data_IF_349951947592
#
_entry.id   IF_349951947592
#
_cell.length_a   1.000
_cell.length_b   1.000
_cell.length_c   1.000
_cell.angle_alpha   90.00
_cell.angle_beta   90.00
_cell.angle_gamma   90.00
#
_symmetry.space_group_name_H-M   'P 1'
#
loop_
_entity.id
_entity.type
_entity.pdbx_description
1 polymer ?
#
# COMPACT_ATOMS: atom_id res chain seq x y z
N UNK A 1 36.00 36.57 13.04
CA UNK A 1 34.67 36.24 12.91
C UNK A 1 34.24 35.24 12.33
N UNK A 2 34.03 33.71 12.51
CA UNK A 2 33.84 33.35 11.35
C UNK A 2 32.53 32.84 11.05
N UNK A 3 31.97 33.20 10.11
CA UNK A 3 30.97 33.24 8.86
C UNK A 3 29.95 31.91 8.98
N UNK A 4 29.48 32.29 10.10
CA UNK A 4 28.35 30.44 10.42
C UNK A 4 26.94 30.98 9.49
N UNK A 5 27.49 30.34 7.91
CA UNK A 5 26.40 30.69 7.12
C UNK A 5 25.31 29.64 7.93
N UNK A 6 24.13 30.28 8.13
CA UNK A 6 22.70 29.56 8.95
C UNK A 6 22.78 28.45 7.70
N UNK A 7 23.27 27.22 7.74
CA UNK A 7 22.78 26.33 7.05
C UNK A 7 21.14 25.99 6.87
N UNK A 8 20.38 25.99 5.89
CA UNK A 8 19.46 26.01 6.05
C UNK A 8 18.70 24.80 6.36
N UNK A 9 18.53 24.40 7.46
CA UNK A 9 17.87 23.09 7.60
C UNK A 9 16.48 22.81 7.12
N UNK A 10 16.63 21.37 6.53
CA UNK A 10 15.09 21.34 6.31
C UNK A 10 14.13 20.08 6.90
N UNK A 11 13.07 20.72 7.72
CA UNK A 11 12.22 19.54 8.03
C UNK A 11 11.65 18.21 7.74
N UNK A 12 11.79 17.10 8.28
CA UNK A 12 11.78 15.72 7.92
C UNK A 12 9.88 15.93 8.66
N UNK A 13 9.74 15.62 7.07
CA UNK A 13 7.95 15.12 7.01
C UNK A 13 7.89 13.69 6.71
N UNK A 14 7.83 12.54 7.49
CA UNK A 14 7.59 11.09 6.89
C UNK A 14 6.34 11.24 6.29
N UNK A 15 5.95 10.15 5.62
CA UNK A 15 4.68 10.09 4.89
C UNK A 15 4.11 9.29 5.83
N UNK A 16 3.17 10.04 5.94
CA UNK A 16 2.03 9.69 6.42
C UNK A 16 0.58 8.78 5.30
N UNK A 17 1.03 7.31 5.49
CA UNK A 17 -0.09 7.03 4.34
C UNK A 17 -1.25 6.87 5.11
N UNK A 18 -1.55 6.22 6.45
CA UNK A 18 -2.62 6.05 6.89
C UNK A 18 -3.49 7.34 8.38
N UNK A 19 -3.20 8.50 7.64
CA UNK A 19 -3.66 9.75 8.86
C UNK A 19 -4.44 9.50 9.94
N UNK A 20 -5.28 8.64 9.13
CA UNK A 20 -6.36 8.14 9.87
C UNK A 20 -6.29 6.85 10.32
N UNK A 21 -5.88 6.23 11.92
CA UNK A 21 -5.70 5.06 12.41
C UNK A 21 -6.99 5.06 13.21
N UNK A 22 -7.47 3.66 12.68
CA UNK A 22 -8.58 3.15 13.32
C UNK A 22 -7.96 2.70 14.71
N UNK A 23 -8.91 3.23 16.02
CA UNK A 23 -8.67 3.37 17.34
C UNK A 23 -9.36 2.19 17.94
N UNK A 24 -10.44 1.84 17.62
CA UNK A 24 -11.82 1.12 18.13
C UNK A 24 -12.00 0.05 17.21
N UNK A 25 -11.73 -1.40 17.59
CA UNK A 25 -12.49 -2.36 17.26
C UNK A 25 -13.60 -3.40 17.86
N UNK A 26 -14.58 -2.77 17.07
CA UNK A 26 -16.35 -3.13 17.67
C UNK A 26 -16.85 -4.81 17.37
N UNK A 27 -16.66 -5.97 18.49
CA UNK A 27 -17.21 -6.63 17.50
C UNK A 27 -18.44 -7.16 17.93
N UNK A 28 -19.58 -7.76 17.87
CA UNK A 28 -20.50 -8.42 17.43
C UNK A 28 -20.69 -9.52 16.62
N UNK A 29 -20.67 -10.12 17.14
CA UNK A 29 -20.55 -11.91 16.61
C UNK A 29 -20.97 -13.27 17.76
N UNK A 30 -21.80 -14.25 17.27
CA UNK A 30 -22.48 -14.85 18.10
C UNK A 30 -21.12 -16.35 18.66
N UNK A 31 -20.22 -15.87 17.08
CA UNK A 31 -18.41 -16.92 16.75
C UNK A 31 -18.04 -16.59 18.32
N UNK A 32 -17.21 -17.58 18.37
CA UNK A 32 -16.64 -17.52 19.77
C UNK A 32 -14.61 -17.41 19.12
N UNK A 33 -14.69 -17.72 18.23
CA UNK A 33 -13.17 -17.72 17.29
C UNK A 33 -13.06 -16.17 17.16
N UNK A 34 -14.46 -15.58 16.42
CA UNK A 34 -14.34 -14.47 16.02
C UNK A 34 -13.59 -13.33 17.36
N UNK A 35 -14.58 -13.63 17.90
CA UNK A 35 -14.20 -12.87 19.89
C UNK A 35 -12.88 -12.82 20.04
N UNK A 36 -12.66 -14.36 20.12
CA UNK A 36 -11.20 -14.41 20.18
C UNK A 36 -10.18 -13.88 19.78
N UNK A 37 -10.58 -13.49 18.28
CA UNK A 37 -9.64 -13.33 16.92
C UNK A 37 -8.82 -11.71 17.02
N UNK A 38 -9.65 -10.69 18.36
CA UNK A 38 -9.03 -10.00 19.22
C UNK A 38 -7.84 -9.97 19.28
N UNK A 39 -7.58 -11.04 19.94
CA UNK A 39 -5.86 -10.96 20.67
C UNK A 39 -5.02 -10.90 19.79
N UNK A 40 -5.39 -11.21 18.32
CA UNK A 40 -4.44 -10.76 17.13
C UNK A 40 -4.18 -9.41 16.70
N UNK A 41 -5.32 -8.77 16.91
CA UNK A 41 -5.36 -7.58 16.69
C UNK A 41 -4.19 -6.62 18.07
N UNK A 42 -4.65 -6.98 19.30
CA UNK A 42 -4.07 -5.92 20.17
C UNK A 42 -2.03 -6.60 20.10
N UNK A 43 -1.56 -7.64 19.56
CA UNK A 43 -0.28 -7.75 19.45
C UNK A 43 0.29 -7.09 17.89
N UNK A 44 -0.79 -6.69 16.57
CA UNK A 44 -0.12 -6.43 15.32
C UNK A 44 -0.78 -4.84 15.66
N UNK A 45 -1.36 -4.43 16.09
CA UNK A 45 -2.26 -3.44 16.13
C UNK A 45 -2.23 -2.75 18.06
N UNK A 46 -1.07 -1.87 18.64
CA UNK A 46 -1.53 -2.10 19.87
C UNK A 46 -2.23 -1.21 20.92
N UNK A 47 -2.04 -0.34 19.53
CA UNK A 47 -3.34 1.59 20.03
C UNK A 47 -4.49 1.13 19.69
N UNK A 48 -5.10 0.01 19.65
CA UNK A 48 -6.35 -0.12 19.19
C UNK A 48 -7.61 -0.56 20.57
N UNK A 49 -8.62 -0.50 21.09
CA UNK A 49 -9.39 -0.78 21.76
C UNK A 49 -10.14 -1.69 21.11
N UNK A 50 -10.26 -3.10 21.95
CA UNK A 50 -11.21 -3.82 21.74
C UNK A 50 -12.48 -3.41 22.46
N UNK A 51 -13.51 -3.64 21.76
CA UNK A 51 -15.28 -3.52 22.57
C UNK A 51 -15.67 -4.72 21.76
N UNK A 52 -15.95 -5.60 22.85
CA UNK A 52 -16.87 -6.74 22.03
C UNK A 52 -18.54 -6.62 22.77
N UNK A 53 -19.53 -6.42 21.82
CA UNK A 53 -20.71 -6.21 21.91
C UNK A 53 -21.16 -7.65 22.42
N UNK A 54 -22.69 -7.38 23.50
CA UNK A 54 -23.61 -8.59 24.04
C UNK A 54 -24.63 -8.45 23.06
N UNK A 55 -25.09 -7.86 22.42
CA UNK A 55 -26.35 -7.50 21.92
C UNK A 55 -26.43 -6.56 20.49
N UNK A 56 -27.36 -6.50 19.30
CA UNK A 56 -27.62 -5.88 18.28
C UNK A 56 -28.11 -4.27 18.59
N UNK A 57 -29.16 -4.26 19.76
CA UNK A 57 -29.50 -2.63 20.46
C UNK A 57 -27.85 -1.95 20.59
N UNK A 58 -27.41 -2.72 21.39
CA UNK A 58 -25.92 -1.58 21.94
C UNK A 58 -25.33 -1.57 20.96
N UNK A 59 -24.93 -2.36 19.83
CA UNK A 59 -24.39 -2.73 18.83
C UNK A 59 -24.74 -0.90 17.74
N UNK A 60 -26.80 -0.78 17.50
CA UNK A 60 -26.91 -0.28 16.80
C UNK A 60 -27.05 1.10 17.45
N UNK A 61 -26.44 1.23 18.93
CA UNK A 61 -26.54 2.74 19.94
C UNK A 61 -25.05 3.08 19.59
N UNK A 62 -24.13 2.20 18.90
CA UNK A 62 -22.57 2.62 19.33
C UNK A 62 -22.33 4.11 18.93
N UNK A 63 -21.64 4.86 19.76
CA UNK A 63 -21.00 6.31 19.00
C UNK A 63 -19.43 6.12 20.13
N UNK A 64 -18.60 6.48 18.77
CA UNK A 64 -17.29 7.61 18.97
C UNK A 64 -16.75 8.10 18.20
N UNK A 65 -16.11 9.57 18.98
CA UNK A 65 -15.52 10.43 18.21
C UNK A 65 -13.96 9.71 17.43
N UNK A 66 -13.63 8.83 17.84
CA UNK A 66 -12.34 8.16 16.94
C UNK A 66 -12.92 7.04 15.75
N UNK A 67 -12.31 7.06 14.90
CA UNK A 67 -12.11 5.80 14.00
C UNK A 67 -12.48 5.00 14.81
N UNK A 68 -13.27 4.01 13.86
CA UNK A 68 -14.21 2.31 14.51
C UNK A 68 -14.27 1.61 13.32
N UNK A 69 -13.60 0.62 13.70
CA UNK A 69 -14.40 -0.89 12.41
C UNK A 69 -15.36 -1.52 13.82
N UNK A 70 -16.37 -1.73 12.88
CA UNK A 70 -17.46 -2.48 13.23
C UNK A 70 -17.87 -3.75 12.45
N UNK A 71 -17.29 -5.13 13.66
CA UNK A 71 -17.12 -6.71 12.82
C UNK A 71 -18.47 -7.31 13.22
N UNK A 72 -19.05 -7.48 12.08
CA UNK A 72 -20.16 -8.14 12.39
C UNK A 72 -20.47 -9.86 11.54
N UNK A 73 -20.77 -10.80 12.42
CA UNK A 73 -21.11 -11.79 11.88
C UNK A 73 -22.68 -12.11 11.12
N UNK A 74 -23.03 -13.12 10.34
CA UNK A 74 -23.92 -13.12 9.68
C UNK A 74 -25.34 -13.05 10.46
N UNK A 75 -25.24 -13.46 11.93
CA UNK A 75 -26.21 -12.87 12.38
C UNK A 75 -26.38 -11.87 12.58
N UNK A 76 -25.16 -11.31 13.68
CA UNK A 76 -25.44 -9.69 14.60
C UNK A 76 -25.86 -8.51 13.00
N UNK A 77 -25.55 -8.87 12.03
CA UNK A 77 -25.57 -7.91 10.71
C UNK A 77 -26.76 -7.66 10.47
N UNK A 78 -27.41 -8.84 10.63
CA UNK A 78 -29.06 -9.26 10.14
C UNK A 78 -30.02 -8.05 11.05
N UNK A 79 -29.60 -8.29 12.17
CA UNK A 79 -30.20 -7.73 13.52
C UNK A 79 -29.70 -6.09 13.56
N UNK A 80 -28.94 -5.46 13.24
CA UNK A 80 -27.98 -4.16 13.90
C UNK A 80 -28.65 -2.95 12.41
N UNK A 81 -28.99 -1.79 12.91
CA UNK A 81 -29.26 -0.70 12.55
C UNK A 81 -27.89 -0.01 11.68
N UNK A 82 -26.91 -0.45 10.82
CA UNK A 82 -26.61 0.67 9.88
C UNK A 82 -26.44 1.72 9.84
N UNK A 83 -27.83 2.29 9.52
CA UNK A 83 -27.56 3.20 9.36
C UNK A 83 -27.47 4.31 10.36
N UNK A 84 -28.49 3.96 11.63
CA UNK A 84 -28.26 4.86 13.06
C UNK A 84 -26.88 4.33 13.33
N UNK A 85 -25.97 3.81 13.11
CA UNK A 85 -24.35 3.41 13.40
C UNK A 85 -23.87 4.66 12.44
N UNK A 86 -23.86 4.63 11.44
CA UNK A 86 -23.53 5.67 10.27
C UNK A 86 -23.52 6.86 10.47
N UNK A 87 -24.95 7.36 11.15
CA UNK A 87 -25.18 8.50 11.41
C UNK A 87 -24.43 8.97 12.90
N UNK A 88 -24.41 7.93 14.01
CA UNK A 88 -23.51 8.19 15.17
C UNK A 88 -22.16 8.52 15.09
N UNK A 89 -21.55 7.82 13.92
CA UNK A 89 -19.96 7.94 14.23
C UNK A 89 -19.48 8.16 12.52
N UNK A 90 -18.74 9.24 12.61
CA UNK A 90 -18.08 9.79 11.12
C UNK A 90 -17.45 8.89 10.27
N UNK A 91 -16.97 8.16 11.22
CA UNK A 91 -15.19 7.28 10.85
C UNK A 91 -15.52 6.19 10.74
N UNK A 92 -16.92 6.03 11.11
CA UNK A 92 -17.27 3.81 11.26
C UNK A 92 -17.14 3.26 9.67
N UNK A 93 -16.41 2.08 9.43
CA UNK A 93 -16.53 0.95 8.55
C UNK A 93 -17.29 0.15 9.46
N UNK A 94 -18.19 -1.14 8.64
CA UNK A 94 -19.16 -1.79 8.74
C UNK A 94 -18.96 -2.78 8.01
N UNK A 95 -18.25 -3.80 9.08
CA UNK A 95 -17.61 -5.34 8.48
C UNK A 95 -18.32 -6.58 8.51
N UNK A 96 -18.39 -7.49 7.62
CA UNK A 96 -19.37 -8.40 7.61
C UNK A 96 -18.15 -9.62 7.50
N UNK A 97 -18.07 -10.40 7.97
CA UNK A 97 -17.11 -11.62 8.54
C UNK A 97 -18.27 -12.63 8.24
N UNK A 98 -18.24 -12.89 7.13
CA UNK A 98 -19.39 -14.08 6.85
C UNK A 98 -18.85 -15.65 6.56
N UNK A 99 -19.60 -16.35 7.42
CA UNK A 99 -19.31 -18.10 6.99
C UNK A 99 -20.21 -18.89 6.13
N UNK A 100 -21.15 -17.83 5.31
CA UNK A 100 -21.55 -17.89 4.31
C UNK A 100 -21.43 -18.54 3.27
N UNK A 101 -20.97 -20.16 2.82
CA UNK A 101 -20.58 -20.39 1.18
C UNK A 101 -20.73 -19.70 -0.01
N UNK A 102 -22.21 -19.26 0.05
CA UNK A 102 -23.01 -18.10 -0.82
C UNK A 102 -22.69 -16.82 -0.69
N UNK A 103 -22.12 -16.17 0.18
CA UNK A 103 -21.94 -14.97 0.14
C UNK A 103 -20.77 -14.84 -0.05
N UNK A 104 -19.92 -15.85 0.17
CA UNK A 104 -18.21 -16.15 -0.15
C UNK A 104 -17.57 -16.42 -1.67
N UNK A 105 -18.62 -17.02 -2.19
CA UNK A 105 -18.42 -17.40 -3.57
C UNK A 105 -19.50 -17.08 -4.60
N UNK A 106 -19.83 -15.87 -4.69
CA UNK A 106 -20.98 -14.75 -5.23
C UNK A 106 -20.72 -13.12 -5.22
N UNK A 107 -21.22 -12.81 -6.35
CA UNK A 107 -21.57 -11.33 -6.71
C UNK A 107 -22.31 -10.48 -5.54
N UNK A 108 -21.78 -9.25 -5.60
CA UNK A 108 -22.52 -8.33 -4.61
C UNK A 108 -24.54 -9.07 -4.63
N UNK A 109 -24.49 -9.04 -6.28
CA UNK A 109 -25.82 -8.90 -6.05
C UNK A 109 -26.69 -10.38 -6.11
N UNK A 110 -26.07 -11.41 -6.45
CA UNK A 110 -26.57 -12.77 -6.24
C UNK A 110 -26.96 -12.93 -4.42
N UNK A 111 -25.93 -12.45 -3.58
CA UNK A 111 -25.19 -12.86 -2.50
C UNK A 111 -26.67 -11.43 -1.74
N UNK A 112 -26.88 -10.24 -1.92
CA UNK A 112 -27.93 -9.25 -1.50
C UNK A 112 -29.44 -9.89 -1.69
N UNK A 113 -29.74 -10.25 -2.76
CA UNK A 113 -30.97 -10.88 -3.54
C UNK A 113 -31.00 -12.20 -2.19
N UNK A 114 -30.46 -12.99 -2.35
CA UNK A 114 -30.85 -14.31 -1.10
C UNK A 114 -30.69 -13.69 0.80
N UNK A 115 -29.65 -12.80 0.85
CA UNK A 115 -29.57 -12.11 2.37
C UNK A 115 -29.16 -10.37 2.45
N UNK A 116 -30.37 -9.98 2.41
CA UNK A 116 -30.70 -8.65 2.15
C UNK A 116 -29.84 -7.83 2.95
N UNK A 117 -29.21 -8.38 4.32
CA UNK A 117 -28.17 -7.88 5.24
C UNK A 117 -26.93 -7.60 4.80
N UNK A 118 -26.79 -7.90 3.63
CA UNK A 118 -24.81 -8.08 3.43
C UNK A 118 -24.94 -6.46 2.56
N UNK A 119 -26.32 -5.85 2.13
CA UNK A 119 -25.87 -4.82 1.56
C UNK A 119 -25.88 -3.61 2.91
N UNK A 120 -26.11 -4.00 3.98
CA UNK A 120 -25.19 -2.65 5.23
C UNK A 120 -24.07 -2.72 5.39
N UNK A 121 -23.09 -3.79 5.18
CA UNK A 121 -21.74 -4.00 5.26
C UNK A 121 -21.04 -3.18 4.27
N UNK A 122 -20.25 -1.96 4.52
CA UNK A 122 -19.12 -1.40 3.70
C UNK A 122 -17.82 -2.74 3.14
N UNK A 123 -17.66 -3.37 3.82
CA UNK A 123 -16.66 -4.46 3.12
C UNK A 123 -17.37 -6.26 3.81
N UNK A 124 -16.86 -6.94 2.75
CA UNK A 124 -17.48 -8.20 3.20
C UNK A 124 -15.92 -9.22 3.20
N UNK A 125 -15.74 -10.13 3.94
CA UNK A 125 -14.84 -11.31 3.92
C UNK A 125 -15.32 -12.65 4.44
N UNK A 126 -14.34 -13.92 3.75
CA UNK A 126 -15.28 -15.02 4.31
C UNK A 126 -13.99 -15.25 5.42
N UNK A 127 -15.07 -15.91 6.07
CA UNK A 127 -14.58 -16.51 7.34
C UNK A 127 -14.62 -18.20 7.89
N UNK A 128 -13.83 -19.10 8.07
CA UNK A 128 -13.88 -20.32 8.04
C UNK A 128 -13.03 -21.12 9.53
N UNK A 129 -13.22 -22.05 9.94
CA UNK A 129 -12.82 -22.83 10.78
C UNK A 129 -11.72 -23.50 10.15
N UNK A 130 -11.30 -23.42 8.94
CA UNK A 130 -10.20 -24.36 8.28
C UNK A 130 -9.66 -23.58 7.58
N UNK A 131 -9.21 -22.90 6.66
CA UNK A 131 -8.90 -22.22 5.32
C UNK A 131 -9.08 -20.49 5.98
N UNK A 132 -10.02 -20.00 6.29
CA UNK A 132 -9.90 -18.46 6.49
C UNK A 132 -10.42 -18.46 7.98
N UNK A 133 -9.37 -18.42 9.04
CA UNK A 133 -9.20 -18.65 10.47
C UNK A 133 -9.50 -17.32 10.75
N UNK A 134 -10.82 -16.57 11.76
CA UNK A 134 -10.47 -15.29 11.61
C UNK A 134 -8.95 -14.67 12.56
N UNK A 135 -8.50 -15.43 13.03
CA UNK A 135 -7.18 -14.79 13.63
C UNK A 135 -6.44 -14.20 12.59
N UNK A 136 -6.10 -14.94 11.39
CA UNK A 136 -5.44 -14.89 10.41
C UNK A 136 -5.88 -13.72 9.19
N UNK A 137 -6.96 -13.60 9.70
CA UNK A 137 -7.40 -12.52 8.65
C UNK A 137 -7.87 -11.08 9.48
N UNK A 138 -8.01 -10.78 10.49
CA UNK A 138 -8.52 -9.58 11.05
C UNK A 138 -7.87 -8.58 11.44
N UNK A 139 -6.47 -8.64 10.94
CA UNK A 139 -5.61 -7.71 11.23
C UNK A 139 -5.91 -7.01 9.68
N UNK A 140 -5.76 -7.80 8.41
CA UNK A 140 -6.41 -7.39 7.35
C UNK A 140 -7.46 -6.77 7.05
N UNK A 141 -8.65 -7.24 7.43
CA UNK A 141 -9.96 -6.44 7.50
C UNK A 141 -10.21 -5.30 8.31
N UNK A 142 -8.99 -4.63 9.54
CA UNK A 142 -9.22 -3.88 10.15
C UNK A 142 -8.27 -2.79 9.19
N UNK A 143 -7.21 -3.30 8.55
CA UNK A 143 -6.38 -2.48 7.71
C UNK A 143 -6.96 -2.45 6.61
N UNK A 144 -8.07 -3.28 6.07
CA UNK A 144 -8.59 -2.76 4.83
C UNK A 144 -10.05 -1.49 5.27
N UNK A 145 -10.21 -1.91 6.47
CA UNK A 145 -11.02 -0.27 6.74
C UNK A 145 -10.24 0.61 7.29
N UNK A 146 -8.97 1.18 7.56
CA UNK A 146 -8.96 1.72 7.33
C UNK A 146 -8.10 2.32 6.63
N UNK A 147 -7.72 1.90 5.53
CA UNK A 147 -7.52 1.93 3.69
C UNK A 147 -8.49 2.74 3.33
N UNK A 148 -9.69 1.90 3.44
CA UNK A 148 -10.96 2.59 2.66
C UNK A 148 -11.03 4.18 3.85
N UNK A 149 -10.84 4.60 4.99
CA UNK A 149 -11.74 5.76 5.18
C UNK A 149 -10.31 6.35 4.71
N UNK A 150 -9.16 6.35 4.45
CA UNK A 150 -7.97 7.21 4.21
C UNK A 150 -8.17 8.05 2.80
N UNK A 151 -8.41 6.27 1.93
CA UNK A 151 -9.21 7.28 0.61
C UNK A 151 -10.19 7.79 0.04
N UNK A 152 -11.04 7.56 1.16
CA UNK A 152 -12.66 8.26 0.96
C UNK A 152 -11.77 10.15 1.84
N UNK A 153 -11.26 10.33 2.67
CA UNK A 153 -11.06 11.04 3.37
C UNK A 153 -9.70 12.42 2.79
N UNK A 154 -8.94 11.10 2.27
CA UNK A 154 -7.61 12.12 1.88
C UNK A 154 -7.05 12.27 0.74
N UNK A 155 -8.51 12.17 -0.07
CA UNK A 155 -8.31 12.07 -1.86
C UNK A 155 -7.19 13.30 -2.26
N UNK A 156 -7.08 14.65 -1.59
CA UNK A 156 -5.95 15.83 -1.69
C UNK A 156 -4.78 15.37 -1.85
N UNK A 157 -4.59 14.86 -1.10
CA UNK A 157 -2.83 14.15 -1.52
C UNK A 157 -2.48 12.63 -1.87
N UNK A 158 -2.02 12.61 -3.00
CA UNK A 158 -1.68 11.62 -3.62
C UNK A 158 -1.59 10.47 -2.75
N UNK A 159 -1.92 9.67 -3.17
CA UNK A 159 -2.30 8.00 -2.37
C UNK A 159 -1.68 7.09 -3.10
N UNK A 160 -1.71 5.75 -2.72
CA UNK A 160 -0.53 4.36 -3.47
C UNK A 160 -1.56 3.56 -2.99
N UNK A 161 -2.42 3.30 -4.37
CA UNK A 161 -3.49 2.72 -4.22
C UNK A 161 -3.29 1.07 -5.10
N UNK A 162 -3.02 0.09 -4.31
CA UNK A 162 -3.32 -1.38 -4.84
C UNK A 162 -4.77 -1.12 -5.19
N UNK A 163 -5.27 -1.42 -6.24
CA UNK A 163 -7.11 -1.46 -6.78
C UNK A 163 -7.10 -3.40 -7.10
N UNK A 164 -7.56 -3.95 -6.13
CA UNK A 164 -7.89 -5.27 -6.14
C UNK A 164 -9.54 -5.18 -6.67
N UNK A 165 -9.75 -6.21 -8.13
CA UNK A 165 -11.21 -6.39 -8.23
C UNK A 165 -11.20 -7.47 -8.41
N UNK A 166 -12.46 -8.38 -7.75
CA UNK A 166 -12.91 -9.78 -7.87
C UNK A 166 -14.01 -9.50 -6.71
N UNK A 167 -14.90 -10.84 -7.57
CA UNK A 167 -16.50 -10.75 -6.84
C UNK A 167 -16.99 -11.22 -5.73
N UNK A 168 -15.74 -12.46 -5.53
CA UNK A 168 -16.05 -13.40 -4.69
C UNK A 168 -15.35 -12.72 -3.24
N UNK A 169 -15.67 -12.32 -2.02
CA UNK A 169 -15.34 -12.22 -0.57
C UNK A 169 -14.26 -13.26 -0.28
N UNK A 170 -14.19 -14.22 -0.83
CA UNK A 170 -13.16 -15.66 -0.12
C UNK A 170 -12.38 -15.03 -0.97
N UNK A 171 -11.59 -14.69 -2.42
CA UNK A 171 -10.60 -14.41 -2.97
C UNK A 171 -9.59 -13.33 -1.51
N UNK A 172 -10.71 -11.89 -1.56
CA UNK A 172 -9.86 -11.23 -0.89
C UNK A 172 -9.31 -11.65 0.46
N UNK A 173 -10.41 -12.08 1.49
CA UNK A 173 -9.67 -12.80 2.78
C UNK A 173 -8.73 -13.85 2.10
N UNK A 174 -8.22 -14.78 1.25
CA UNK A 174 -7.27 -15.54 1.01
C UNK A 174 -6.14 -14.50 0.78
N UNK A 175 -6.03 -13.23 -0.19
CA UNK A 175 -5.52 -12.52 -0.58
C UNK A 175 -4.52 -11.45 0.13
N UNK A 176 -5.14 -10.67 0.95
CA UNK A 176 -5.34 -9.83 1.86
C UNK A 176 -3.82 -9.55 3.24
N UNK A 177 -4.29 -11.23 3.41
CA UNK A 177 -2.99 -11.23 4.41
C UNK A 177 -1.58 -11.23 3.59
N UNK A 178 -1.75 -11.93 2.67
CA UNK A 178 -0.27 -12.24 2.16
C UNK A 178 0.26 -10.30 1.22
N UNK A 179 -0.19 -10.04 0.79
CA UNK A 179 -0.57 -8.61 0.46
C UNK A 179 0.16 -7.56 1.10
N UNK A 180 -0.72 -7.61 2.51
CA UNK A 180 -0.31 -6.22 3.56
C UNK A 180 1.32 -7.16 3.93
N UNK A 181 1.91 -7.99 3.76
CA UNK A 181 3.38 -9.06 4.17
C UNK A 181 4.38 -8.16 3.04
N UNK A 182 3.36 -8.36 2.33
CA UNK A 182 4.49 -7.87 1.02
C UNK A 182 4.56 -6.13 1.09
N UNK A 183 3.55 -5.67 1.06
CA UNK A 183 3.58 -4.16 1.09
C UNK A 183 3.81 -3.81 2.08
N UNK A 184 3.60 -3.98 3.65
CA UNK A 184 3.58 -3.45 4.71
C UNK A 184 2.89 -2.02 4.48
N UNK A 185 3.43 -0.91 5.35
CA UNK A 185 2.71 0.24 5.13
C UNK A 185 2.82 1.00 4.09
N UNK A 186 2.97 1.23 3.13
CA UNK A 186 3.61 1.67 2.19
C UNK A 186 2.73 1.69 0.82
N UNK A 187 1.34 1.43 0.85
CA UNK A 187 0.22 1.55 0.02
C UNK A 187 -1.29 0.73 0.75
N UNK A 188 -2.09 2.02 0.24
CA UNK A 188 -3.15 1.06 0.15
C UNK A 188 -4.01 0.39 -0.39
N UNK A 189 -5.11 -0.52 0.19
CA UNK A 189 -5.62 -1.41 -0.81
C UNK A 189 -7.45 -1.04 -0.67
N UNK A 190 -7.69 -0.39 -2.10
CA UNK A 190 -9.18 -0.53 -2.40
C UNK A 190 -9.78 -1.60 -2.72
N UNK A 191 -10.77 -2.13 -2.72
CA UNK A 191 -10.76 -3.57 -2.90
C UNK A 191 -12.66 -3.10 -3.92
N UNK A 192 -13.09 -3.43 -4.83
CA UNK A 192 -14.01 -3.27 -5.82
C UNK A 192 -14.68 -4.63 -6.46
N UNK A 193 -15.76 -4.83 -6.54
CA UNK A 193 -16.63 -6.09 -6.88
C UNK A 193 -17.52 -6.33 -7.88
N UNK A 194 -17.64 -5.43 -8.88
CA UNK A 194 -17.91 -5.09 -10.20
C UNK A 194 -17.59 -3.80 -11.05
N UNK A 195 -17.43 -4.39 -12.29
CA UNK A 195 -16.65 -3.53 -13.11
C UNK A 195 -17.13 -2.11 -12.96
N UNK A 196 -18.56 -1.57 -12.61
CA UNK A 196 -19.03 -0.18 -12.57
C UNK A 196 -18.37 0.21 -11.20
N UNK A 197 -18.01 -0.15 -10.19
CA UNK A 197 -17.35 0.02 -8.95
C UNK A 197 -15.53 0.28 -9.83
N UNK A 198 -14.72 -0.78 -10.29
CA UNK A 198 -13.90 -0.35 -10.64
C UNK A 198 -13.60 1.19 -11.39
N UNK A 199 -14.38 1.07 -12.37
CA UNK A 199 -14.52 2.56 -13.30
C UNK A 199 -15.00 3.70 -12.39
N UNK A 200 -15.69 3.67 -11.25
CA UNK A 200 -16.30 4.75 -10.89
C UNK A 200 -15.37 5.02 -9.78
N UNK A 201 -14.15 3.98 -9.36
CA UNK A 201 -12.84 4.76 -8.56
C UNK A 201 -12.09 4.85 -9.79
N UNK A 202 -11.52 4.06 -10.80
CA UNK A 202 -10.39 4.85 -11.32
C UNK A 202 -10.73 6.33 -12.34
N UNK A 203 -11.85 6.33 -12.65
CA UNK A 203 -12.32 7.27 -13.48
C UNK A 203 -13.52 8.33 -13.42
N UNK A 204 -14.55 8.01 -12.10
CA UNK A 204 -15.22 8.69 -11.62
C UNK A 204 -16.56 8.69 -12.25
N UNK A 205 -16.33 7.50 -13.72
CA UNK A 205 -17.65 6.91 -14.25
C UNK A 205 -18.23 5.35 -14.25
N UNK A 206 -19.31 5.50 -15.16
CA UNK A 206 -19.86 3.73 -14.67
C UNK A 206 -19.92 3.51 -15.92
N UNK A 207 -19.34 3.84 -17.38
CA UNK A 207 -19.26 3.58 -18.50
C UNK A 207 -17.98 3.83 -19.34
N UNK A 208 -17.43 2.72 -19.69
CA UNK A 208 -16.01 3.41 -20.57
C UNK A 208 -16.47 4.65 -21.32
N UNK A 209 -17.45 4.72 -21.84
CA UNK A 209 -17.70 5.58 -22.96
C UNK A 209 -17.80 7.15 -22.13
N UNK A 210 -17.82 6.80 -21.42
CA UNK A 210 -18.54 8.11 -19.98
C UNK A 210 -16.90 8.73 -19.93
N UNK A 211 -15.48 7.92 -20.00
CA UNK A 211 -14.26 8.43 -19.75
C UNK A 211 -14.13 10.02 -20.69
N UNK A 212 -13.60 10.65 -19.50
CA UNK A 212 -13.44 12.10 -20.15
C UNK A 212 -11.77 12.45 -20.62
N UNK A 213 -11.53 13.13 -21.80
CA UNK A 213 -9.84 13.08 -22.59
C UNK A 213 -9.19 13.32 -20.77
N UNK A 214 -8.95 13.83 -20.11
CA UNK A 214 -8.85 14.70 -19.08
C UNK A 214 -8.98 13.96 -17.64
N UNK A 215 -9.07 12.19 -18.04
CA UNK A 215 -9.43 11.26 -17.27
C UNK A 215 -8.36 11.81 -15.54
N UNK A 216 -7.33 12.28 -16.15
CA UNK A 216 -6.34 12.18 -14.89
C UNK A 216 -6.78 12.93 -13.75
N UNK A 217 -7.50 13.72 -13.70
CA UNK A 217 -8.45 14.76 -13.28
C UNK A 217 -10.18 14.09 -12.05
N UNK A 218 -9.95 13.04 -12.91
CA UNK A 218 -11.62 12.36 -12.47
C UNK A 218 -10.86 11.23 -11.54
N UNK A 219 -11.70 10.79 -10.66
CA UNK A 219 -11.60 9.22 -9.81
C UNK A 219 -9.82 9.28 -9.33
N UNK A 220 -9.60 8.12 -9.24
CA UNK A 220 -8.35 7.75 -8.21
C UNK A 220 -7.39 7.26 -9.51
N UNK A 221 -7.74 6.87 -10.37
CA UNK A 221 -6.65 6.39 -11.34
C UNK A 221 -5.23 6.70 -11.19
N UNK A 222 -5.07 7.98 -10.91
CA UNK A 222 -3.46 8.33 -11.09
C UNK A 222 -2.87 8.06 -9.53
N UNK A 223 -3.71 7.73 -8.36
CA UNK A 223 -3.10 6.76 -7.63
C UNK A 223 -3.10 5.63 -7.53
N UNK A 224 -3.50 5.22 -8.38
CA UNK A 224 -3.32 3.64 -8.42
C UNK A 224 -2.06 3.12 -8.51
N UNK A 225 -1.02 2.46 -8.13
CA UNK A 225 0.08 1.60 -8.27
C UNK A 225 0.30 0.34 -8.71
N UNK A 226 -0.93 -0.23 -9.01
CA UNK A 226 -0.95 -1.35 -9.23
C UNK A 226 -2.64 -2.18 -9.36
N UNK A 227 -2.91 -2.87 -10.49
CA UNK A 227 -4.23 -3.09 -10.75
C UNK A 227 -3.84 -4.59 -10.44
N UNK A 228 -4.68 -5.36 -9.23
CA UNK A 228 -4.78 -6.73 -9.48
C UNK A 228 -6.40 -7.50 -9.59
N UNK A 229 -6.60 -8.17 -10.88
CA UNK A 229 -7.88 -8.38 -10.84
C UNK A 229 -7.88 -9.82 -11.28
N UNK A 230 -9.61 -10.38 -11.60
CA UNK A 230 -9.70 -11.46 -11.75
C UNK A 230 -10.49 -10.78 -13.40
N UNK A 231 -10.27 -12.10 -13.99
CA UNK A 231 -11.08 -12.18 -15.82
C UNK A 231 -12.62 -11.77 -15.45
N UNK A 232 -13.30 -12.48 -14.71
CA UNK A 232 -14.65 -12.95 -14.37
C UNK A 232 -15.45 -12.15 -13.18
N UNK A 233 -15.91 -11.24 -13.89
CA UNK A 233 -16.58 -10.57 -12.68
C UNK A 233 -17.68 -10.00 -13.72
N UNK A 234 -19.11 -9.20 -12.70
CA UNK A 234 -19.90 -8.78 -12.95
C UNK A 234 -19.65 -7.79 -13.67
N UNK A 235 -20.41 -7.31 -14.94
CA UNK A 235 -20.87 -6.10 -16.02
C UNK A 235 -21.82 -6.18 -15.62
N UNK A 236 -23.05 -5.00 -15.57
CA UNK A 236 -24.11 -4.46 -16.30
C UNK A 236 -24.71 -5.72 -14.87
N UNK A 237 -24.51 -6.55 -14.33
CA UNK A 237 -24.96 -7.56 -13.76
C UNK A 237 -25.32 -8.58 -14.55
N UNK A 238 -24.26 -8.68 -15.78
CA UNK A 238 -24.18 -10.42 -16.20
C UNK A 238 -22.58 -10.53 -15.36
N UNK A 239 -22.80 -11.95 -14.84
CA UNK A 239 -21.62 -12.72 -13.85
C UNK A 239 -21.06 -13.36 -14.99
N UNK A 240 -21.55 -13.61 -16.70
CA UNK A 240 -20.12 -14.34 -17.33
C UNK A 240 -19.70 -13.42 -18.20
N UNK A 241 -19.29 -11.88 -17.66
CA UNK A 241 -18.51 -11.19 -18.30
C UNK A 241 -17.27 -11.73 -18.56
N UNK A 242 -16.79 -10.53 -19.69
CA UNK A 242 -15.39 -10.65 -19.86
C UNK A 242 -15.02 -9.11 -19.62
N UNK A 243 -15.30 -8.78 -18.80
CA UNK A 243 -15.17 -7.58 -17.69
C UNK A 243 -13.65 -7.23 -17.23
N UNK A 244 -13.22 -8.27 -16.43
CA UNK A 244 -11.78 -8.41 -16.67
C UNK A 244 -10.92 -7.87 -17.63
N UNK A 245 -10.54 -8.43 -18.64
CA UNK A 245 -10.17 -8.34 -20.29
C UNK A 245 -10.52 -6.64 -20.44
N UNK A 246 -11.46 -6.58 -20.31
CA UNK A 246 -12.34 -5.12 -21.08
C UNK A 246 -11.41 -3.66 -19.89
N UNK A 247 -11.35 -4.22 -18.65
CA UNK A 247 -10.48 -3.41 -17.23
C UNK A 247 -8.80 -3.32 -17.74
N UNK A 248 -8.40 -4.64 -18.09
CA UNK A 248 -7.09 -4.62 -18.73
C UNK A 248 -6.64 -4.00 -19.30
N UNK A 249 -7.16 -4.08 -20.48
CA UNK A 249 -7.05 -3.00 -22.03
C UNK A 249 -6.99 -1.66 -21.97
N UNK A 250 -7.94 -1.36 -21.17
CA UNK A 250 -8.34 -0.21 -20.68
C UNK A 250 -7.52 0.50 -19.55
N UNK A 251 -7.03 0.38 -18.57
CA UNK A 251 -6.21 0.51 -18.02
C UNK A 251 -4.53 0.71 -18.20
N UNK A 252 -4.61 -0.48 -19.28
CA UNK A 252 -3.17 -0.27 -20.10
C UNK A 252 -2.76 0.83 -21.11
N UNK A 253 -3.72 1.26 -21.69
CA UNK A 253 -4.19 1.96 -22.38
C UNK A 253 -4.07 3.57 -21.89
N UNK A 254 -5.15 3.47 -20.66
CA UNK A 254 -4.81 4.91 -20.55
C UNK A 254 -3.80 5.21 -19.23
N UNK A 255 -3.62 4.13 -18.73
CA UNK A 255 -2.31 4.07 -17.38
C UNK A 255 -0.82 3.34 -18.05
N UNK A 256 -0.55 3.36 -18.86
CA UNK A 256 0.49 2.43 -19.01
C UNK A 256 1.95 2.32 -18.02
N UNK A 257 1.73 2.85 -16.76
CA UNK A 257 2.77 2.79 -16.03
C UNK A 257 2.12 1.90 -15.10
N UNK A 258 1.02 1.71 -14.85
CA UNK A 258 0.15 0.64 -13.88
C UNK A 258 0.55 -0.60 -14.25
N UNK A 259 1.22 -1.85 -13.33
CA UNK A 259 1.35 -2.90 -13.47
C UNK A 259 0.08 -3.71 -13.20
N UNK A 260 -0.26 -4.62 -13.90
CA UNK A 260 -1.36 -5.64 -13.80
C UNK A 260 -1.41 -6.92 -13.70
N UNK A 261 -1.46 -7.49 -12.17
CA UNK A 261 -1.76 -8.80 -12.05
C UNK A 261 -3.01 -9.31 -12.23
N UNK A 262 -2.95 -10.36 -12.99
CA UNK A 262 -4.52 -11.01 -13.65
C UNK A 262 -4.15 -12.40 -12.66
N UNK A 263 -5.35 -12.71 -11.72
CA UNK A 263 -5.41 -13.51 -10.85
C UNK A 263 -6.47 -14.86 -11.28
N UNK A 264 -5.88 -15.37 -12.45
CA UNK A 264 -6.93 -16.48 -13.56
C UNK A 264 -5.94 -17.52 -13.48
N UNK A 265 -6.44 -18.42 -14.25
CA UNK A 265 -5.78 -19.91 -14.89
C UNK A 265 -5.17 -19.48 -16.05
N UNK A 266 -4.00 -19.63 -16.07
CA UNK A 266 -3.47 -19.30 -17.20
C UNK A 266 -4.14 -19.41 -18.93
N UNK A 267 -4.61 -20.83 -18.77
CA UNK A 267 -5.54 -20.45 -20.44
C UNK A 267 -6.57 -19.76 -20.68
N UNK A 268 -7.16 -18.36 -19.79
CA UNK A 268 -8.12 -17.78 -19.50
C UNK A 268 -7.71 -16.33 -19.63
N UNK A 269 -5.94 -16.64 -19.57
CA UNK A 269 -5.65 -15.30 -20.04
C UNK A 269 -4.42 -14.76 -21.13
N UNK A 270 -4.20 -16.29 -22.01
CA UNK A 270 -3.00 -16.03 -22.70
C UNK A 270 -2.32 -15.19 -23.22
N UNK A 271 -3.92 -14.41 -24.00
CA UNK A 271 -3.68 -13.23 -25.14
C UNK A 271 -2.84 -11.78 -24.10
N UNK A 272 -3.29 -11.48 -22.71
CA UNK A 272 -2.75 -10.73 -21.62
C UNK A 272 -1.07 -10.56 -21.52
N UNK A 273 -0.73 -12.05 -21.56
CA UNK A 273 0.63 -12.23 -21.27
C UNK A 273 1.55 -10.85 -21.60
N UNK A 274 0.99 -10.07 -22.80
CA UNK A 274 2.25 -8.87 -23.08
C UNK A 274 1.97 -7.95 -22.52
N UNK A 275 0.70 -7.96 -21.54
CA UNK A 275 0.49 -6.30 -20.71
C UNK A 275 0.26 -6.34 -19.64
N UNK A 276 -0.11 -7.98 -18.80
CA UNK A 276 -0.56 -8.23 -17.43
C UNK A 276 0.74 -9.77 -17.28
N UNK A 277 0.75 -9.77 -15.67
CA UNK A 277 0.96 -11.00 -14.93
C UNK A 277 0.00 -11.94 -14.78
N UNK A 278 0.14 -13.17 -14.89
CA UNK A 278 -1.02 -14.20 -14.66
C UNK A 278 -0.30 -14.81 -13.76
N UNK A 279 -1.22 -14.54 -12.40
CA UNK A 279 -1.28 -15.19 -10.98
C UNK A 279 -2.37 -16.42 -11.06
N UNK A 280 -2.20 -18.34 -10.82
CA UNK A 280 -2.66 -19.08 -10.80
C UNK A 280 -4.11 -18.56 -9.70
N UNK A 281 -4.89 -19.00 -9.73
CA UNK A 281 -5.77 -18.69 -8.90
C UNK A 281 -6.00 -19.67 -7.61
N UNK A 282 -6.25 -19.72 -6.76
CA UNK A 282 -6.00 -20.91 -5.48
C UNK A 282 -4.53 -21.17 -5.30
N UNK A 283 -3.58 -21.10 -6.24
CA UNK A 283 -1.99 -20.91 -5.97
C UNK A 283 -1.46 -19.99 -6.05
N UNK A 284 -1.31 -18.80 -5.19
CA UNK A 284 -0.54 -17.73 -5.34
C UNK A 284 1.07 -17.95 -5.94
N UNK A 285 1.82 -18.85 -6.12
CA UNK A 285 2.96 -19.55 -6.41
C UNK A 285 3.66 -19.46 -4.56
N UNK A 286 4.88 -19.28 -5.10
CA UNK A 286 6.09 -19.08 -3.68
C UNK A 286 5.66 -17.53 -3.84
N UNK A 287 5.30 -17.36 -2.36
CA UNK A 287 5.01 -15.80 -1.83
C UNK A 287 6.33 -14.88 -2.05
N UNK A 288 7.74 -16.18 -2.14
CA UNK A 288 8.71 -15.09 -2.99
C UNK A 288 8.49 -14.12 -4.49
N UNK A 289 7.61 -15.37 -5.32
CA UNK A 289 7.53 -14.78 -6.84
C UNK A 289 6.64 -13.77 -6.85
N UNK A 290 5.34 -13.47 -6.26
CA UNK A 290 4.14 -12.56 -6.06
C UNK A 290 5.18 -11.58 -5.05
N UNK A 291 6.02 -11.25 -4.69
CA UNK A 291 6.58 -10.30 -3.97
C UNK A 291 7.56 -9.61 -4.94
N UNK A 292 8.59 -10.45 -5.57
CA UNK A 292 9.87 -10.34 -6.56
C UNK A 292 8.90 -9.40 -7.53
N UNK A 293 7.56 -9.58 -7.71
CA UNK A 293 6.60 -9.12 -8.56
C UNK A 293 6.01 -7.76 -8.68
N UNK A 294 5.35 -8.01 -6.86
CA UNK A 294 5.16 -6.25 -6.56
C UNK A 294 6.25 -5.51 -5.91
N UNK A 295 7.36 -5.94 -6.18
CA UNK A 295 8.70 -5.23 -5.76
C UNK A 295 9.25 -4.74 -7.29
N UNK A 296 9.48 -5.49 -8.21
CA UNK A 296 9.92 -4.93 -9.26
C UNK A 296 8.81 -4.31 -9.93
N UNK A 297 7.50 -4.17 -9.74
CA UNK A 297 7.14 -3.80 -10.70
C UNK A 297 6.49 -2.65 -10.29
N UNK A 298 5.99 -2.44 -9.41
CA UNK A 298 5.12 -1.24 -8.71
C UNK A 298 5.81 -0.33 -7.95
N UNK A 299 7.68 0.03 -8.11
CA UNK A 299 8.30 0.61 -7.67
C UNK A 299 8.85 0.77 -6.23
N UNK A 300 8.52 -0.78 -5.47
CA UNK A 300 8.54 -1.04 -3.96
C UNK A 300 9.60 -1.30 -3.73
N UNK A 301 10.35 -2.23 -4.97
CA UNK A 301 11.33 -2.67 -4.32
C UNK A 301 12.92 -1.86 -5.10
N UNK A 302 14.57 -2.64 -5.48
CA UNK A 302 15.07 -1.94 -6.13
C UNK A 302 14.38 -1.32 -7.50
N UNK A 303 15.52 -0.24 -8.44
CA UNK A 303 14.96 0.04 -9.41
C UNK A 303 15.98 -0.83 -10.34
N UNK A 304 15.35 -1.48 -10.83
CA UNK A 304 16.18 -2.66 -11.96
C UNK A 304 16.15 -1.85 -13.56
N UNK A 305 17.20 -1.57 -13.97
CA UNK A 305 17.20 -1.85 -15.42
C UNK A 305 17.34 -2.75 -16.27
N UNK A 306 16.68 -3.21 -16.92
CA UNK A 306 16.65 -4.33 -17.74
C UNK A 306 16.65 -4.17 -19.29
N UNK A 307 17.56 -4.66 -20.10
CA UNK A 307 17.29 -4.42 -21.05
C UNK A 307 16.70 -4.95 -22.15
N UNK A 308 16.60 -5.18 -23.36
CA UNK A 308 15.06 -6.09 -24.40
C UNK A 308 14.96 -7.45 -23.92
N UNK A 309 15.81 -8.00 -23.65
CA UNK A 309 16.35 -9.56 -23.52
C UNK A 309 16.36 -10.02 -22.15
N UNK A 310 15.79 -9.11 -21.34
CA UNK A 310 15.27 -9.09 -19.67
C UNK A 310 16.52 -9.14 -18.98
N UNK A 311 17.59 -9.16 -19.57
CA UNK A 311 19.30 -9.05 -18.82
C UNK A 311 19.13 -7.93 -18.15
N UNK A 312 19.36 -7.77 -16.89
CA UNK A 312 19.80 -7.20 -15.76
C UNK A 312 21.22 -6.33 -15.96
N UNK A 313 20.94 -4.87 -16.16
CA UNK A 313 22.52 -4.42 -16.29
C UNK A 313 22.33 -3.18 -15.15
N UNK A 314 21.17 -2.88 -14.63
CA UNK A 314 21.73 -2.25 -13.05
C UNK A 314 20.94 -2.58 -12.27
N UNK A 315 21.18 -2.56 -11.01
CA UNK A 315 20.06 -2.59 -9.86
C UNK A 315 20.31 -0.98 -9.24
N UNK A 316 19.59 -0.50 -8.39
CA UNK A 316 19.58 0.34 -8.09
C UNK A 316 19.03 0.84 -6.80
N UNK A 317 19.61 0.04 -5.73
CA UNK A 317 18.78 0.46 -4.11
C UNK A 317 18.05 1.37 -3.78
N UNK A 318 18.48 2.68 -3.94
CA UNK A 318 18.93 3.91 -3.18
C UNK A 318 18.82 5.34 -4.26
N UNK A 319 18.76 6.34 -4.07
CA UNK A 319 18.84 7.40 -4.23
C UNK A 319 20.23 7.86 -5.00
N UNK A 320 21.17 7.77 -3.76
CA UNK A 320 22.73 8.16 -3.92
C UNK A 320 23.16 6.56 -5.47
N UNK A 321 22.86 5.69 -5.11
CA UNK A 321 23.50 4.73 -6.84
C UNK A 321 22.55 5.25 -7.81
N UNK A 322 21.28 5.74 -8.09
CA UNK A 322 20.36 6.19 -9.06
C UNK A 322 21.19 7.29 -9.39
N UNK A 323 21.30 8.26 -8.44
CA UNK A 323 22.25 9.58 -9.31
C UNK A 323 23.90 9.71 -9.69
N UNK A 324 24.68 8.17 -9.31
CA UNK A 324 25.84 8.03 -9.96
C UNK A 324 25.63 7.43 -11.19
N UNK A 325 24.29 6.25 -11.66
CA UNK A 325 23.71 6.30 -12.82
C UNK A 325 23.69 7.01 -13.63
N UNK A 326 22.66 8.51 -13.14
CA UNK A 326 22.79 9.67 -14.07
C UNK A 326 24.02 10.26 -14.90
N UNK A 327 24.93 10.30 -14.16
CA UNK A 327 26.22 11.04 -13.86
C UNK A 327 26.89 9.87 -15.15
N UNK A 328 26.91 8.65 -14.92
CA UNK A 328 27.08 7.52 -16.14
C UNK A 328 26.74 7.91 -17.59
N UNK A 329 25.25 8.15 -17.07
CA UNK A 329 24.57 8.74 -18.54
C UNK A 329 24.86 9.94 -19.35
N UNK A 330 25.16 10.90 -18.26
CA UNK A 330 25.93 12.22 -18.81
C UNK A 330 26.84 12.35 -20.15
N UNK A 331 27.40 11.39 -19.52
CA UNK A 331 29.28 11.21 -20.97
C UNK A 331 28.69 10.74 -22.21
N UNK A 332 30.21 11.28 -22.83
CA UNK A 332 29.91 11.14 -24.21
C UNK A 332 30.14 9.61 -24.69
N UNK A 333 29.93 8.98 -24.26
CA UNK A 333 30.31 7.30 -24.59
C UNK A 333 29.37 6.33 -25.48
N UNK A 334 29.57 6.07 -26.09
CA UNK A 334 28.57 4.43 -26.69
C UNK A 334 27.68 4.01 -25.49
N UNK A 335 28.68 3.54 -24.47
CA UNK A 335 27.81 3.18 -23.35
C UNK A 335 26.79 3.50 -23.23
N UNK A 336 27.16 4.84 -22.63
CA UNK A 336 26.45 6.13 -21.74
C UNK A 336 24.83 6.57 -22.91
N UNK A 337 25.38 5.86 -24.03
CA UNK A 337 23.79 6.45 -25.16
C UNK A 337 22.92 5.14 -24.95
N UNK A 338 23.81 4.07 -24.62
CA UNK A 338 22.69 2.76 -24.64
C UNK A 338 22.00 3.36 -23.45
N UNK A 339 22.32 3.57 -22.35
CA UNK A 339 21.86 3.59 -20.82
C UNK A 339 20.79 5.22 -20.90
N UNK A 340 21.19 5.51 -21.86
CA UNK A 340 20.08 6.90 -21.93
C UNK A 340 18.73 6.06 -22.81
N UNK A 341 19.18 5.40 -23.56
CA UNK A 341 17.63 4.55 -24.63
C UNK A 341 17.37 3.53 -23.34
N UNK A 342 18.03 3.33 -22.55
CA UNK A 342 16.90 2.45 -21.29
C UNK A 342 16.38 3.39 -20.37
N UNK A 343 17.20 4.30 -19.90
CA UNK A 343 16.56 5.17 -18.60
C UNK A 343 15.38 5.83 -19.11
N UNK A 344 15.67 6.07 -20.93
CA UNK A 344 14.03 6.66 -21.53
C UNK A 344 12.71 5.61 -21.54
N UNK A 345 13.07 4.76 -21.56
CA UNK A 345 11.95 3.28 -21.54
C UNK A 345 11.43 3.48 -20.05
N UNK A 346 12.06 3.71 -18.63
CA UNK A 346 11.56 4.06 -17.89
C UNK A 346 10.95 5.67 -17.50
N UNK A 347 11.66 6.50 -18.12
CA UNK A 347 11.08 7.50 -17.61
C UNK A 347 9.30 7.72 -18.79
N UNK A 348 9.41 6.85 -20.08
CA UNK A 348 8.06 7.24 -20.49
C UNK A 348 7.15 6.20 -19.61
N UNK A 349 7.45 5.85 -18.65
CA UNK A 349 5.99 4.83 -18.23
C UNK A 349 6.55 5.48 -16.00
N UNK A 350 6.72 6.70 -16.48
CA UNK A 350 6.58 7.62 -14.97
C UNK A 350 7.37 6.50 -13.83
N UNK A 351 8.49 5.44 -14.00
CA UNK A 351 8.92 4.63 -13.09
C UNK A 351 9.44 5.37 -12.07
N UNK A 352 10.34 6.32 -12.76
CA UNK A 352 11.24 7.21 -11.99
C UNK A 352 10.41 7.72 -10.79
N UNK A 353 9.15 8.61 -11.69
CA UNK A 353 8.37 9.16 -10.02
C UNK A 353 8.55 8.27 -9.18
N UNK A 354 7.14 7.21 -9.75
CA UNK A 354 7.05 5.60 -9.07
C UNK A 354 8.14 5.51 -7.66
N UNK A 355 9.03 4.95 -8.28
CA UNK A 355 9.93 4.61 -7.14
C UNK A 355 10.21 5.50 -6.21
N UNK A 356 10.38 6.80 -6.45
CA UNK A 356 11.52 7.42 -5.97
C UNK A 356 10.33 8.07 -5.06
N UNK A 357 8.74 8.03 -4.97
CA UNK A 357 7.88 8.32 -4.14
C UNK A 357 7.95 6.83 -3.18
N UNK A 358 7.93 6.07 -3.34
CA UNK A 358 7.84 4.56 -2.86
C UNK A 358 9.41 4.51 -1.75
N UNK A 359 9.88 5.04 -1.99
CA UNK A 359 11.34 5.44 -1.74
C UNK A 359 11.55 6.74 -0.22
N UNK A 360 10.19 7.24 -0.23
CA UNK A 360 10.13 7.97 0.97
C UNK A 360 10.48 9.90 -0.01
N UNK A 361 10.19 10.07 -1.09
CA UNK A 361 11.03 11.18 -1.88
C UNK A 361 9.48 11.32 -2.90
N UNK A 362 8.72 12.12 -1.72
CA UNK A 362 7.43 11.80 -2.59
C UNK A 362 7.13 13.94 -3.31
N UNK A 363 7.80 14.68 -3.17
CA UNK A 363 7.77 16.25 -3.37
C UNK A 363 9.07 15.66 -4.71
N UNK A 364 9.83 14.93 -4.39
CA UNK A 364 10.67 15.28 -5.94
C UNK A 364 9.71 14.41 -6.86
N UNK A 365 9.43 12.93 -6.78
CA UNK A 365 8.49 12.36 -7.39
C UNK A 365 7.00 13.29 -8.07
N UNK A 366 6.44 14.10 -7.10
CA UNK A 366 5.31 14.69 -7.85
C UNK A 366 6.38 15.57 -8.76
N UNK A 367 7.45 16.35 -8.29
CA UNK A 367 8.20 17.30 -9.16
C UNK A 367 8.35 16.78 -10.70
N UNK A 368 8.72 15.54 -10.59
CA UNK A 368 8.73 14.96 -11.85
C UNK A 368 8.07 13.83 -12.80
N UNK A 369 6.65 14.42 -12.38
CA UNK A 369 5.70 14.16 -12.67
C UNK A 369 4.73 14.59 -13.57
N UNK A 370 3.99 14.91 -14.57
CA UNK A 370 4.51 14.04 -15.45
C UNK A 370 5.59 15.09 -16.74
N UNK A 371 6.91 14.01 -17.14
CA UNK A 371 7.75 14.34 -17.52
C UNK A 371 8.17 13.42 -18.74
N UNK A 372 8.00 13.00 -20.05
CA UNK A 372 8.45 12.80 -21.15
C UNK A 372 9.45 13.87 -21.40
N UNK A 373 10.71 14.00 -20.78
CA UNK A 373 12.09 14.29 -21.35
C UNK A 373 13.00 13.17 -21.86
N UNK A 374 13.70 13.51 -22.99
CA UNK A 374 14.10 11.92 -23.56
C UNK A 374 16.22 12.60 -23.54
N UNK A 375 16.15 11.20 -24.09
CA UNK A 375 17.75 11.62 -24.04
C UNK A 375 18.84 12.14 -23.49
N UNK A 376 19.82 13.46 -24.06
CA UNK A 376 19.96 13.80 -22.83
C UNK A 376 19.21 15.31 -22.09
N UNK A 377 18.32 15.05 -22.75
CA UNK A 377 17.40 16.38 -21.35
C UNK A 377 16.96 15.74 -19.97
N UNK A 378 16.59 14.25 -20.57
CA UNK A 378 16.19 13.23 -19.01
C UNK A 378 17.25 13.21 -18.67
N UNK A 379 18.75 13.16 -18.68
CA UNK A 379 19.67 13.40 -17.76
C UNK A 379 19.83 14.61 -16.90
N UNK A 380 19.96 15.63 -17.54
CA UNK A 380 20.10 17.16 -17.53
C UNK A 380 19.09 16.71 -15.98
N UNK A 381 17.80 16.93 -16.27
CA UNK A 381 16.54 17.12 -15.72
C UNK A 381 16.87 16.19 -14.27
N UNK A 382 16.96 15.19 -14.69
CA UNK A 382 17.66 14.03 -13.47
C UNK A 382 18.26 14.38 -12.46
N UNK A 383 19.51 14.73 -13.07
CA UNK A 383 20.53 15.02 -12.25
C UNK A 383 20.14 16.29 -11.61
N UNK A 384 19.43 17.19 -11.75
CA UNK A 384 19.53 18.81 -11.24
C UNK A 384 18.29 18.35 -10.06
N UNK A 385 17.67 17.55 -10.14
CA UNK A 385 16.49 17.38 -9.23
C UNK A 385 16.82 16.13 -8.16
N UNK A 386 17.94 15.23 -8.58
CA UNK A 386 18.56 14.07 -7.81
C UNK A 386 19.67 15.08 -7.03
N UNK A 387 20.51 15.83 -7.64
CA UNK A 387 21.36 16.48 -6.73
C UNK A 387 21.18 17.49 -5.80
N UNK A 388 19.91 18.01 -6.32
CA UNK A 388 19.01 19.16 -4.71
C UNK A 388 18.51 18.12 -3.81
N UNK A 389 17.50 16.67 -4.01
CA UNK A 389 17.71 16.62 -2.84
C UNK A 389 18.35 15.31 -2.16
N UNK A 390 19.54 15.00 -2.55
CA UNK A 390 20.39 14.68 -2.08
C UNK A 390 21.25 16.20 -1.04
N UNK A 391 21.37 16.90 -1.45
CA UNK A 391 21.89 18.10 -0.66
C UNK A 391 20.61 18.28 0.83
N UNK A 392 19.25 18.44 0.62
CA UNK A 392 18.59 18.22 1.13
C UNK A 392 18.27 17.46 2.54
N UNK A 393 18.57 15.88 1.96
CA UNK A 393 18.69 14.73 2.87
C UNK A 393 19.90 15.10 3.94
N UNK A 394 20.78 15.45 3.28
CA UNK A 394 22.41 15.73 4.59
C UNK A 394 21.70 16.52 5.72
N UNK A 395 20.55 17.45 5.08
CA UNK A 395 20.38 18.81 6.25
C UNK A 395 18.99 18.34 6.53
N UNK A 396 18.36 17.29 6.61
CA UNK A 396 16.88 16.99 6.97
C UNK A 396 17.04 16.09 8.24
N UNK A 397 17.16 16.35 9.50
CA UNK A 397 17.26 14.95 10.85
C UNK A 397 15.88 14.97 11.12
N UNK A 398 16.27 13.43 11.25
CA UNK A 398 15.12 13.19 12.51
C UNK A 398 14.67 13.56 13.50
N UNK A 399 13.74 13.75 14.35
CA UNK A 399 13.72 14.47 15.65
C UNK A 399 13.12 13.61 16.19
N UNK A 400 13.89 13.00 18.16
CA UNK A 400 13.10 12.20 18.29
C UNK A 400 13.64 13.06 20.16
N UNK A 401 12.23 13.01 20.94
CA UNK A 401 12.59 13.77 22.06
C UNK A 401 13.43 15.24 21.77
N UNK A 402 12.62 15.98 21.40
CA UNK A 402 13.67 17.66 20.59
C UNK A 402 15.03 17.44 19.98
N UNK A 403 15.87 16.02 20.05
CA UNK A 403 16.77 16.04 19.53
C UNK A 403 17.00 15.20 18.45
N UNK A 404 17.95 16.36 17.41
CA UNK A 404 18.05 15.98 15.97
C UNK A 404 19.06 15.15 15.79
N UNK A 405 18.50 13.96 15.18
CA UNK A 405 19.60 13.08 14.67
C UNK A 405 19.48 12.87 12.53
N UNK A 406 21.10 12.81 12.13
CA UNK A 406 21.82 12.81 11.64
C UNK A 406 22.31 11.48 10.83
N UNK A 407 22.60 10.59 11.45
CA UNK A 407 23.32 9.29 10.90
C UNK A 407 22.48 8.29 12.08
N UNK A 408 23.13 7.38 11.12
CA UNK A 408 22.94 5.47 12.21
C UNK A 408 23.65 5.84 13.78
N UNK A 409 24.50 6.42 13.81
CA UNK A 409 25.26 6.32 15.52
C UNK A 409 24.32 7.40 16.45
N UNK A 410 24.57 8.42 15.98
CA UNK A 410 23.16 9.08 16.55
C UNK A 410 22.20 8.47 16.77
N UNK A 411 21.06 7.72 15.67
CA UNK A 411 20.12 7.39 15.71
C UNK A 411 20.35 6.21 17.24
N UNK A 412 21.67 5.14 16.98
CA UNK A 412 21.13 3.98 17.69
C UNK A 412 21.61 4.50 19.57
N UNK A 413 22.16 5.52 19.53
CA UNK A 413 22.74 6.26 20.82
C UNK A 413 21.65 6.73 21.58
N UNK A 414 20.54 7.23 20.93
CA UNK A 414 19.45 7.90 20.95
C UNK A 414 18.34 6.97 21.10
N UNK A 415 17.97 5.85 20.69
CA UNK A 415 17.04 5.19 20.84
C UNK A 415 17.45 4.37 22.18
N UNK A 416 18.84 4.06 22.50
CA UNK A 416 19.29 3.51 23.96
C UNK A 416 19.01 4.43 25.16
N UNK A 417 18.74 5.32 24.59
CA UNK A 417 18.68 6.44 25.79
C UNK A 417 17.77 7.08 25.58
N UNK A 418 16.35 7.26 25.15
CA UNK A 418 15.27 7.76 25.01
C UNK A 418 14.12 6.92 25.50
N UNK A 419 13.08 7.04 26.55
CA UNK A 419 11.61 6.35 26.79
C UNK A 419 11.25 5.80 25.74
N UNK A 420 10.59 4.71 26.10
CA UNK A 420 10.21 3.68 25.24
C UNK A 420 8.84 4.38 24.66
N UNK A 421 8.32 5.17 25.15
CA UNK A 421 7.15 6.15 25.08
C UNK A 421 6.81 6.62 23.78
N UNK A 422 8.25 7.51 24.19
CA UNK A 422 8.68 8.57 23.00
C UNK A 422 9.17 8.33 21.74
N UNK A 423 9.46 6.83 21.46
CA UNK A 423 9.78 6.41 20.05
C UNK A 423 8.88 5.48 19.91
N UNK A 424 7.53 5.10 20.36
CA UNK A 424 6.76 4.41 20.10
C UNK A 424 6.12 4.65 18.84
N UNK A 425 5.50 6.41 18.75
CA UNK A 425 4.90 6.96 17.95
C UNK A 425 5.58 6.68 16.74
N UNK A 426 6.74 6.96 16.47
CA UNK A 426 7.45 6.96 15.41
C UNK A 426 7.85 5.46 14.37
N UNK A 427 7.58 4.32 15.23
CA UNK A 427 8.09 3.05 14.82
C UNK A 427 6.38 3.30 14.16
N UNK A 428 4.95 3.37 15.05
CA UNK A 428 4.36 2.92 15.02
C UNK A 428 3.62 3.56 13.34
N UNK A 429 3.96 4.99 13.24
CA UNK A 429 4.04 5.32 11.94
C UNK A 429 4.85 5.54 10.50
N UNK A 430 5.78 4.36 10.92
CA UNK A 430 6.85 4.42 9.76
C UNK A 430 7.68 5.63 9.78
N UNK A 431 7.88 6.34 10.93
CA UNK A 431 8.52 7.35 10.24
C UNK A 431 9.96 6.94 10.57
N UNK A 432 10.64 6.28 11.16
CA UNK A 432 12.24 5.91 11.23
C UNK A 432 12.49 4.87 9.91
N UNK A 433 11.37 4.00 9.74
CA UNK A 433 11.66 3.35 8.09
C UNK A 433 11.82 4.59 6.71
N UNK A 434 10.83 5.61 7.06
CA UNK A 434 11.18 6.50 5.63
C UNK A 434 12.40 7.24 5.93
N UNK A 435 12.72 7.49 6.99
CA UNK A 435 13.81 8.49 7.13
C UNK A 435 14.91 7.70 6.80
N UNK A 436 14.85 6.17 7.11
CA UNK A 436 16.36 5.54 7.06
C UNK A 436 16.52 5.39 5.61
N UNK A 437 15.15 4.74 4.43
CA UNK A 437 15.28 4.82 3.12
C UNK A 437 16.12 6.52 2.61
N UNK A 438 15.05 7.21 3.01
CA UNK A 438 16.34 8.97 2.55
C UNK A 438 17.37 8.91 2.94
N UNK A 439 18.03 8.05 4.11
CA UNK A 439 18.96 8.54 4.26
C UNK A 439 20.09 6.79 3.10
N UNK A 440 19.41 6.59 2.36
CA UNK A 440 20.20 5.55 1.52
C UNK A 440 20.31 4.18 2.51
N UNK A 441 19.06 3.84 3.57
CA UNK A 441 19.41 2.02 3.83
C UNK A 441 18.03 1.68 3.82
N UNK A 442 17.82 1.45 2.97
CA UNK A 442 16.44 0.66 2.41
C UNK A 442 16.08 -0.64 3.41
N UNK A 443 17.61 -1.14 3.12
CA UNK A 443 17.49 -2.80 3.25
C UNK A 443 17.14 -2.64 5.22
N UNK A 444 17.97 -1.91 5.62
CA UNK A 444 17.75 -1.33 7.43
C UNK A 444 16.47 -0.81 7.69
N UNK A 445 15.53 0.15 6.53
CA UNK A 445 13.91 0.64 6.52
C UNK A 445 12.99 -0.54 6.42
N UNK A 446 13.35 -1.98 5.45
CA UNK A 446 12.32 -3.20 5.61
C UNK A 446 12.74 -3.58 7.03
N UNK A 447 13.90 -3.91 7.36
CA UNK A 447 13.35 -5.04 9.11
C UNK A 447 12.82 -3.45 10.16
N UNK A 448 13.33 -2.42 9.65
CA UNK A 448 12.55 -1.30 10.93
C UNK A 448 10.78 -1.57 10.77
N UNK A 449 10.13 -1.77 9.49
CA UNK A 449 8.64 -1.72 9.32
C UNK A 449 7.81 -2.18 9.85
N UNK A 450 7.61 -3.78 10.04
CA UNK A 450 7.18 -4.68 10.53
C UNK A 450 7.56 -4.24 12.20
N UNK A 451 8.42 -3.93 12.56
CA UNK A 451 8.77 -3.28 14.09
C UNK A 451 7.72 -2.15 14.96
N UNK A 452 6.09 -2.95 15.49
CA UNK A 452 5.98 -2.16 16.19
C UNK A 452 5.41 -2.42 17.84
N UNK A 453 4.81 -2.07 18.49
CA UNK A 453 4.81 -2.18 19.80
C UNK A 453 4.69 -1.05 21.25
N UNK A 454 5.08 -1.36 22.29
CA UNK A 454 5.36 -0.82 23.58
C UNK A 454 6.44 -1.27 24.41
N UNK A 455 6.74 0.00 25.38
CA UNK A 455 8.19 -0.95 26.13
C UNK A 455 9.55 -0.91 26.41
N UNK A 456 9.57 -1.67 26.77
CA UNK A 456 11.30 -1.80 26.90
C UNK A 456 11.49 -2.87 25.22
N UNK A 457 10.36 -3.64 25.10
CA UNK A 457 10.83 -4.88 24.31
C UNK A 457 11.22 -3.95 22.83
N UNK A 458 10.32 -3.00 22.50
CA UNK A 458 10.23 -2.50 21.07
C UNK A 458 11.45 -1.77 21.21
N UNK A 459 12.59 -1.11 22.23
CA UNK A 459 13.13 -0.63 22.14
C UNK A 459 14.75 -1.59 21.80
N UNK A 460 15.02 -2.20 22.52
CA UNK A 460 15.25 -3.49 22.16
C UNK A 460 15.55 -4.08 21.27
N UNK A 461 14.45 -3.97 20.67
CA UNK A 461 14.54 -4.46 18.77
C UNK A 461 15.22 -3.68 18.12
N UNK A 462 14.32 -2.74 18.30
CA UNK A 462 14.73 -1.53 17.42
C UNK A 462 16.36 -1.40 17.60
N UNK A 463 17.04 -0.58 18.48
CA UNK A 463 18.90 -1.11 18.74
C UNK A 463 19.56 -2.21 18.47
N UNK A 464 18.61 -3.46 19.00
CA UNK A 464 19.29 -4.42 18.17
C UNK A 464 19.87 -4.76 16.53
N UNK A 465 18.24 -3.95 16.09
CA UNK A 465 18.38 -4.13 14.71
C UNK A 465 19.41 -3.01 14.31
N UNK A 466 19.45 -1.98 14.53
CA UNK A 466 20.36 -1.13 14.13
C UNK A 466 21.96 -1.41 14.48
N UNK A 467 22.33 -2.18 15.58
CA UNK A 467 23.56 -2.72 15.60
C UNK A 467 23.99 -3.76 14.53
N UNK A 468 23.16 -4.21 14.54
CA UNK A 468 22.86 -5.36 13.10
C UNK A 468 23.76 -5.19 11.82
N UNK A 469 22.78 -3.84 11.38
CA UNK A 469 23.36 -3.09 10.15
C UNK A 469 24.25 -2.26 10.20
N UNK A 470 24.38 -2.00 11.14
CA UNK A 470 25.50 -1.06 11.24
C UNK A 470 26.84 -1.47 10.62
N UNK A 471 27.48 -2.86 11.50
CA UNK A 471 28.35 -4.31 11.38
C UNK A 471 28.33 -4.00 10.06
N UNK A 472 26.90 -4.39 9.39
CA UNK A 472 27.02 -4.52 7.75
C UNK A 472 27.07 -3.73 6.60
N UNK A 473 27.03 -2.72 6.73
CA UNK A 473 27.31 -1.47 6.19
C UNK A 473 29.31 -0.96 6.20
N UNK A 474 29.30 -1.03 7.47
CA UNK A 474 31.08 -0.95 7.69
C UNK A 474 31.42 -2.16 7.22
N UNK A 475 31.08 -3.37 7.43
CA UNK A 475 31.72 -4.26 6.57
C UNK A 475 31.96 -4.67 4.82
N UNK A 476 31.00 -3.86 4.40
CA UNK A 476 30.94 -3.40 2.54
C UNK A 476 32.22 -2.53 2.34
N UNK A 477 32.95 -3.18 1.22
CA UNK A 477 34.11 -2.49 0.79
C UNK A 477 34.28 -1.21 -0.03
#
# INVERSE_FOLDING_TARGET
MSNKQHIKKFDFEPRIINPVKIKNAVFLSGNEQVREASAALKEYMPWIDIIVLADPITASEYKSDQASVLLFDDTALAFVDSQKIKSNNEDAVLVLLSSNELINKSSPSIAEKKYPYTSKADLIFAIDNNEFLPENIITSVVRCAEDKLNIEKYSKERRYIFLLVDDEPRWFSQFLPLLYKIIGQRADVMMTRTYEQALMFLFGVTSPSEIPEDHFSQGYGDDVVCLITDIFFPKNNNLESDAGRELVKLVNDLYPRIPIIIASKAKEAEDLRKIAYIMPKGDPGSLDTLSDYINDFTGMGDFVIRGKAGKEHYRIKHILELHEIILKAEKSTKKAEKLRQFLQMYGERDYFSTWLYMHGFRKLGDELRPRRDSGQRLVTVLKRYLKREILRMEFTPLIIDGREIFDLYDLIKLLKSTEPEKIQHLSDNDAFSNWLDRKGYPELAEEFRPVHGSGNKLRETLVNIVEKWITIYQAKP
#
